data_IF_711131532846
#
_entry.id   IF_711131532846
#
_cell.length_a   1.000
_cell.length_b   1.000
_cell.length_c   1.000
_cell.angle_alpha   90.00
_cell.angle_beta   90.00
_cell.angle_gamma   90.00
#
_symmetry.space_group_name_H-M   'P 1'
#
loop_
_entity.id
_entity.type
_entity.pdbx_description
1 polymer ?
#
# COMPACT_ATOMS: atom_id res chain seq x y z
N UNK A 1 -17.99 21.44 15.74
CA UNK A 1 -17.26 20.79 15.09
C UNK A 1 -17.33 19.24 14.47
N UNK A 2 -17.94 18.46 13.67
CA UNK A 2 -17.87 17.31 13.86
C UNK A 2 -16.11 16.49 12.02
N UNK A 3 -15.24 16.33 12.99
CA UNK A 3 -14.60 15.99 12.12
C UNK A 3 -14.52 14.20 11.82
N UNK A 4 -15.27 14.19 11.13
CA UNK A 4 -16.19 12.78 11.17
C UNK A 4 -15.66 12.25 9.66
N UNK A 5 -15.31 11.37 8.82
CA UNK A 5 -15.56 10.96 7.80
C UNK A 5 -16.80 10.47 7.51
N UNK A 6 -16.91 10.76 6.21
CA UNK A 6 -18.11 10.40 5.72
C UNK A 6 -18.33 9.50 4.79
N UNK A 7 -19.49 8.66 3.61
CA UNK A 7 -19.38 8.27 2.76
C UNK A 7 -20.32 8.75 1.69
N UNK A 8 -19.09 8.93 0.81
CA UNK A 8 -18.86 9.68 -0.61
C UNK A 8 -19.94 8.82 -1.60
N UNK A 9 -19.62 7.86 -1.74
CA UNK A 9 -20.55 6.84 -2.83
C UNK A 9 -19.28 5.62 -3.10
N UNK A 10 -19.64 5.12 -4.59
CA UNK A 10 -19.09 3.89 -4.33
C UNK A 10 -17.57 4.22 -5.24
N UNK A 11 -16.40 3.32 -4.19
CA UNK A 11 -15.29 3.38 -4.91
C UNK A 11 -14.78 3.00 -6.45
N UNK A 12 -13.74 3.46 -7.12
CA UNK A 12 -13.55 2.83 -8.18
C UNK A 12 -13.41 1.84 -8.14
N UNK A 13 -13.21 0.72 -9.55
CA UNK A 13 -12.46 -0.40 -8.89
C UNK A 13 -11.06 -0.66 -8.42
N UNK A 14 -10.48 -1.34 -7.90
CA UNK A 14 -9.58 -1.98 -7.50
C UNK A 14 -8.27 -1.79 -8.25
N UNK A 15 -7.37 -1.16 -7.93
CA UNK A 15 -5.84 -0.97 -9.21
C UNK A 15 -5.56 -2.40 -9.17
N UNK A 16 -4.65 -2.70 -10.12
CA UNK A 16 -3.99 -4.41 -10.13
C UNK A 16 -3.39 -4.56 -8.75
N UNK A 17 -3.36 -5.70 -8.00
CA UNK A 17 -2.58 -5.83 -6.95
C UNK A 17 -1.21 -6.27 -7.42
N UNK A 18 -0.29 -5.04 -6.70
CA UNK A 18 1.01 -4.93 -6.65
C UNK A 18 1.72 -5.69 -5.79
N UNK A 19 2.88 -6.35 -5.41
CA UNK A 19 3.14 -6.90 -4.42
C UNK A 19 4.89 -6.12 -4.20
N UNK A 20 4.95 -5.59 -3.24
CA UNK A 20 6.65 -5.74 -2.51
C UNK A 20 7.19 -6.95 -2.12
N UNK A 21 8.07 -7.22 -3.01
CA UNK A 21 9.26 -8.33 -2.10
C UNK A 21 10.09 -7.20 -1.14
N UNK A 22 10.16 -8.22 0.15
CA UNK A 22 11.10 -7.54 1.03
C UNK A 22 12.71 -8.17 0.45
N UNK A 23 13.57 -6.87 -0.15
CA UNK A 23 15.14 -7.61 -1.15
C UNK A 23 15.46 -8.50 -0.20
N UNK A 24 15.66 -9.11 0.93
CA UNK A 24 15.92 -10.00 1.57
C UNK A 24 15.34 -11.58 1.75
N UNK A 25 14.33 -11.49 1.19
CA UNK A 25 13.39 -12.55 1.07
C UNK A 25 14.18 -13.79 0.26
N UNK A 26 14.41 -15.03 0.72
CA UNK A 26 13.23 -15.64 1.70
C UNK A 26 13.80 -15.54 3.04
N UNK A 27 13.06 -15.55 4.23
CA UNK A 27 13.66 -15.73 5.42
C UNK A 27 13.20 -16.86 5.94
N UNK A 28 14.88 -17.36 6.89
CA UNK A 28 14.46 -18.77 7.73
C UNK A 28 13.09 -18.40 8.92
N UNK A 29 12.79 -19.32 9.66
CA UNK A 29 11.91 -19.43 10.80
C UNK A 29 12.97 -18.60 12.24
N UNK A 30 13.96 -19.11 12.29
CA UNK A 30 14.67 -18.10 13.10
C UNK A 30 15.51 -16.47 12.47
N UNK A 31 15.30 -16.61 11.61
CA UNK A 31 15.19 -15.22 11.04
C UNK A 31 14.46 -13.96 11.38
N UNK A 32 13.16 -14.58 11.18
CA UNK A 32 12.07 -13.98 11.74
C UNK A 32 12.08 -13.61 12.72
N UNK A 33 12.68 -14.64 13.87
CA UNK A 33 12.37 -14.43 15.42
C UNK A 33 13.48 -13.49 15.96
N UNK A 34 14.77 -13.42 15.04
CA UNK A 34 15.81 -12.59 16.11
C UNK A 34 15.74 -11.21 15.72
N UNK A 35 14.96 -10.53 14.39
CA UNK A 35 15.07 -9.53 13.92
C UNK A 35 13.59 -8.83 13.87
N UNK A 36 13.62 -7.46 13.72
CA UNK A 36 12.09 -6.81 13.45
C UNK A 36 13.00 -6.76 11.59
N UNK A 37 11.64 -7.04 10.94
CA UNK A 37 11.93 -6.87 8.95
C UNK A 37 11.08 -5.55 8.86
N UNK A 38 11.66 -4.28 8.45
CA UNK A 38 10.99 -3.10 8.11
C UNK A 38 10.79 -2.94 6.85
N UNK A 39 9.45 -2.19 6.51
CA UNK A 39 9.39 -2.11 5.02
C UNK A 39 9.05 -1.00 4.94
N UNK A 40 9.86 -0.10 5.71
CA UNK A 40 10.06 1.74 5.69
C UNK A 40 10.32 2.16 3.95
N UNK A 41 11.06 1.14 3.52
CA UNK A 41 11.44 1.21 1.64
C UNK A 41 10.75 0.99 0.56
N UNK A 42 9.44 0.59 1.28
CA UNK A 42 7.32 0.73 0.52
C UNK A 42 7.47 2.52 0.10
N UNK A 43 7.06 2.10 -1.40
CA UNK A 43 6.33 3.03 -2.12
C UNK A 43 4.84 3.00 -2.49
N UNK A 44 4.35 3.86 -2.01
CA UNK A 44 3.21 3.94 -2.31
C UNK A 44 2.69 5.31 -3.75
N UNK A 45 2.19 4.47 -4.97
CA UNK A 45 1.68 5.34 -5.43
C UNK A 45 0.42 5.44 -6.14
N UNK A 46 0.10 6.80 -6.48
CA UNK A 46 -1.85 6.82 -7.85
C UNK A 46 -0.92 6.56 -9.09
N UNK A 47 -0.35 6.92 -9.53
CA UNK A 47 0.76 6.48 -10.81
C UNK A 47 0.22 4.81 -11.34
N UNK A 48 -0.99 5.65 -12.41
CA UNK A 48 -1.67 3.97 -13.27
C UNK A 48 -0.46 3.24 -14.13
N UNK A 49 0.19 4.14 -14.53
CA UNK A 49 1.23 3.61 -15.38
C UNK A 49 2.74 3.38 -14.35
N UNK A 50 2.68 3.22 -13.59
CA UNK A 50 3.70 2.92 -12.59
C UNK A 50 4.34 1.88 -13.41
N UNK A 51 5.86 2.12 -13.55
CA UNK A 51 6.70 0.92 -14.11
C UNK A 51 7.85 0.50 -13.18
N UNK A 52 8.00 1.33 -11.91
CA UNK A 52 8.85 0.97 -10.95
C UNK A 52 8.38 -0.47 -9.78
N UNK A 53 7.35 -0.93 -9.86
CA UNK A 53 6.48 -1.83 -9.34
C UNK A 53 6.08 -1.61 -7.76
N UNK A 54 5.96 0.06 -7.94
CA UNK A 54 5.84 0.41 -6.23
C UNK A 54 3.94 0.54 -6.29
N UNK A 55 3.43 0.03 -5.03
CA UNK A 55 2.36 -0.12 -4.42
C UNK A 55 0.99 0.45 -4.93
N UNK A 56 0.15 0.13 -5.39
CA UNK A 56 -0.90 1.00 -6.10
C UNK A 56 -1.85 1.11 -4.76
N UNK A 57 -2.08 2.75 -4.73
CA UNK A 57 -3.50 3.18 -3.66
C UNK A 57 -4.29 3.79 -4.06
N UNK A 58 -5.52 3.66 -3.99
CA UNK A 58 -6.53 4.42 -4.48
C UNK A 58 -7.13 5.54 -3.63
N UNK A 59 -7.12 7.33 -3.82
CA UNK A 59 -7.16 7.85 -3.17
C UNK A 59 -8.79 8.63 -3.43
N UNK A 60 -9.16 8.15 -2.23
CA UNK A 60 -10.57 8.54 -1.71
C UNK A 60 -10.76 10.64 -1.43
N UNK A 61 -11.55 11.27 -2.38
CA UNK A 61 -11.93 12.70 -1.96
C UNK A 61 -13.30 12.11 -1.32
N UNK A 62 -13.63 13.45 -0.16
CA UNK A 62 -14.75 13.73 0.19
C UNK A 62 -15.29 14.72 -1.18
N UNK A 63 -16.76 14.65 -1.35
CA UNK A 63 -17.41 15.32 -2.38
C UNK A 63 -17.39 17.10 -1.63
N UNK A 64 -17.36 17.74 -2.48
CA UNK A 64 -18.19 18.92 -1.51
C UNK A 64 -19.84 18.91 -1.93
#
# INVERSE_FOLDING_TARGET
HRSSWLVAGKADPPSPSRLYIHPDTPYSLEQLRKQVISFEKVKLTNNEMDKSGHVSYQKFFLSN
#
